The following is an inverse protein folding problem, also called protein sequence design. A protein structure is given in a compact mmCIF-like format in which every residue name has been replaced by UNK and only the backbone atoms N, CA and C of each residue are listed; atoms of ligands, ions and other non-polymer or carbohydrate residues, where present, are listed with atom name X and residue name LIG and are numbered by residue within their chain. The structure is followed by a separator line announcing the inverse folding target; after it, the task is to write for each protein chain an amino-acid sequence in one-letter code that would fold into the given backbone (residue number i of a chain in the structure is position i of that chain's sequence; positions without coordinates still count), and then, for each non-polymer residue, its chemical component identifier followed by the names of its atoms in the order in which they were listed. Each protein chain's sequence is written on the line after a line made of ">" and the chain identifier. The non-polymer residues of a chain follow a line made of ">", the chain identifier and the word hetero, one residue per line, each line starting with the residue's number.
data_IF_666984645942
#
_entry.id   IF_666984645942
#
_cell.length_a   1.000
_cell.length_b   1.000
_cell.length_c   1.000
_cell.angle_alpha   90.00
_cell.angle_beta   90.00
_cell.angle_gamma   90.00
#
_symmetry.space_group_name_H-M   'P 1'
#
loop_
_entity.id
_entity.type
_entity.pdbx_description
1 polymer ?
#
# COMPACT_ATOMS: atom_id res chain seq x y z
N UNK A 1 -36.53 3.87 7.58
CA UNK A 1 -35.51 2.65 7.66
C UNK A 1 -34.63 3.20 6.73
N UNK A 2 -33.19 3.11 7.00
CA UNK A 2 -32.12 3.96 5.64
C UNK A 2 -31.76 2.92 5.05
N UNK A 3 -31.95 2.85 3.91
CA UNK A 3 -31.73 2.26 2.89
C UNK A 3 -30.17 2.30 2.04
N UNK A 4 -29.68 1.14 2.47
CA UNK A 4 -28.49 0.99 1.27
C UNK A 4 -28.42 1.70 0.02
N UNK A 5 -27.66 2.73 -0.06
CA UNK A 5 -27.56 2.67 -1.64
C UNK A 5 -26.01 2.91 -1.96
N UNK A 6 -25.34 1.75 -3.00
CA UNK A 6 -24.38 0.86 -3.42
C UNK A 6 -23.38 2.37 -3.95
N UNK A 7 -22.19 2.48 -3.58
CA UNK A 7 -21.82 3.53 -4.10
C UNK A 7 -20.72 2.96 -4.33
N UNK A 8 -19.69 3.41 -6.06
CA UNK A 8 -18.73 2.99 -6.29
C UNK A 8 -17.20 3.25 -5.73
N UNK A 9 -16.69 1.97 -5.05
CA UNK A 9 -15.50 2.41 -4.54
C UNK A 9 -14.54 2.76 -5.98
N UNK A 10 -14.10 3.93 -6.08
CA UNK A 10 -13.32 4.40 -6.87
C UNK A 10 -12.38 4.20 -6.05
N UNK A 11 -11.21 2.70 -6.21
CA UNK A 11 -9.85 2.83 -6.45
C UNK A 11 -9.32 2.43 -7.27
N UNK A 12 -8.23 3.99 -7.54
CA UNK A 12 -7.50 3.85 -9.00
C UNK A 12 -6.47 2.44 -9.22
N UNK A 13 -6.55 1.85 -9.93
CA UNK A 13 -5.68 0.86 -10.12
C UNK A 13 -4.24 1.45 -11.36
N UNK A 14 -3.16 1.33 -10.05
CA UNK A 14 -1.71 1.49 -10.55
C UNK A 14 -0.73 0.54 -10.99
N UNK A 15 -0.33 0.70 -12.02
CA UNK A 15 1.03 -0.47 -11.74
C UNK A 15 2.27 0.33 -11.50
N UNK A 16 2.73 -1.06 -10.69
CA UNK A 16 4.27 -0.58 -10.52
C UNK A 16 5.24 -1.11 -11.03
N UNK A 17 6.76 -1.15 -10.98
CA UNK A 17 7.43 -1.95 -11.95
C UNK A 17 8.27 -2.10 -10.14
N UNK A 18 8.42 -3.53 -9.87
CA UNK A 18 9.42 -3.68 -8.90
C UNK A 18 10.46 -4.50 -9.13
N UNK A 19 11.77 -5.08 -8.25
CA UNK A 19 12.47 -6.00 -8.06
C UNK A 19 11.66 -7.38 -8.01
N UNK A 20 12.07 -8.96 -8.59
CA UNK A 20 11.56 -9.95 -8.24
C UNK A 20 11.78 -9.93 -6.63
N UNK A 21 12.62 -9.63 -5.91
CA UNK A 21 13.73 -10.11 -4.65
C UNK A 21 12.58 -9.40 -3.77
N UNK A 22 12.42 -7.93 -4.34
CA UNK A 22 11.47 -6.78 -3.43
C UNK A 22 10.50 -7.71 -3.29
N UNK A 23 9.69 -8.01 -4.07
CA UNK A 23 8.26 -8.87 -4.71
C UNK A 23 7.72 -9.99 -3.39
N UNK A 24 8.88 -10.82 -4.00
CA UNK A 24 9.30 -11.78 -3.01
C UNK A 24 8.63 -11.71 -1.80
N UNK A 25 9.80 -10.70 -1.07
CA UNK A 25 9.99 -9.62 0.18
C UNK A 25 8.37 -9.54 0.78
N UNK A 26 7.91 -8.94 -0.05
CA UNK A 26 6.65 -8.05 0.08
C UNK A 26 5.38 -8.98 0.17
N UNK A 27 5.67 -10.67 -0.91
CA UNK A 27 5.13 -11.69 -0.66
C UNK A 27 4.70 -12.62 1.30
N UNK A 28 6.09 -13.10 1.09
CA UNK A 28 6.20 -13.51 2.37
C UNK A 28 5.73 -12.32 3.58
N UNK A 29 5.83 -11.62 3.65
CA UNK A 29 5.42 -10.82 4.62
C UNK A 29 4.22 -10.25 4.82
N UNK A 30 3.62 -10.41 3.42
CA UNK A 30 1.99 -10.28 3.33
C UNK A 30 1.01 -11.66 3.84
N UNK A 31 1.58 -12.46 3.25
CA UNK A 31 1.37 -14.01 3.79
C UNK A 31 1.47 -14.22 5.34
N UNK A 32 2.22 -13.89 6.13
CA UNK A 32 2.77 -13.67 7.39
C UNK A 32 1.98 -13.20 8.42
N UNK A 33 1.17 -12.59 7.86
CA UNK A 33 -0.01 -11.83 8.37
C UNK A 33 -1.41 -11.96 8.27
N UNK A 34 -1.17 -12.89 6.42
CA UNK A 34 -3.08 -13.26 6.10
C UNK A 34 -3.67 -11.64 5.56
N UNK A 35 -2.66 -11.24 4.86
CA UNK A 35 -3.46 -10.08 3.86
C UNK A 35 -2.61 -10.01 2.60
N UNK A 36 -3.87 -9.36 1.83
CA UNK A 36 -3.19 -9.36 0.45
C UNK A 36 -1.97 -8.21 0.20
N UNK A 37 -0.81 -8.84 -1.28
CA UNK A 37 0.20 -8.01 -1.35
C UNK A 37 -0.27 -6.54 -1.65
N UNK A 38 -1.21 -6.25 -2.22
CA UNK A 38 -1.98 -4.60 -2.54
C UNK A 38 -1.90 -3.97 -1.49
N UNK A 39 -2.78 -4.37 0.09
CA UNK A 39 -2.95 -3.66 0.98
C UNK A 39 -1.94 -3.60 1.84
N UNK A 40 -0.59 -4.76 1.47
CA UNK A 40 0.57 -4.84 2.14
C UNK A 40 1.44 -3.46 1.66
N UNK A 41 1.48 -3.33 0.69
CA UNK A 41 2.19 -2.56 -0.16
C UNK A 41 1.79 -1.18 0.19
N UNK A 42 0.13 -0.97 0.26
CA UNK A 42 -0.29 0.19 0.18
C UNK A 42 0.02 0.96 2.12
N UNK A 43 -0.18 -0.23 2.84
CA UNK A 43 0.21 0.21 4.37
C UNK A 43 1.75 0.75 4.37
N UNK A 44 2.92 -0.25 3.82
CA UNK A 44 4.06 0.59 3.83
C UNK A 44 4.11 1.54 3.44
N UNK A 45 3.75 2.57 2.08
CA UNK A 45 4.07 3.56 1.48
C UNK A 45 3.13 4.50 2.48
N UNK A 46 2.17 4.22 3.01
CA UNK A 46 1.48 5.13 4.12
C UNK A 46 2.20 5.24 5.00
N UNK A 47 2.57 4.26 5.60
CA UNK A 47 3.56 4.56 6.62
C UNK A 47 5.23 5.02 6.57
N UNK A 48 5.79 5.02 5.01
CA UNK A 48 7.18 5.47 4.75
C UNK A 48 6.74 7.57 4.61
N UNK A 49 5.37 7.73 4.18
CA UNK A 49 4.73 8.77 3.42
C UNK A 49 4.76 9.99 5.33
N UNK A 50 4.43 8.97 5.80
CA UNK A 50 4.27 9.80 7.50
C UNK A 50 5.23 9.56 8.08
N UNK A 51 6.17 9.09 7.69
CA UNK A 51 7.37 9.28 8.68
C UNK A 51 8.76 9.39 7.64
N UNK A 52 8.16 10.06 6.51
CA UNK A 52 9.59 10.81 6.00
C UNK A 52 10.04 12.21 6.38
N UNK A 53 10.93 12.27 6.84
CA UNK A 53 11.59 13.91 7.30
C UNK A 53 11.36 14.58 5.68
N UNK A 54 10.10 15.94 6.27
CA UNK A 54 9.87 16.52 5.38
C UNK A 54 11.09 17.97 5.26
N UNK A 55 11.95 17.85 6.60
CA UNK A 55 12.72 18.69 6.18
C UNK A 55 13.83 18.79 5.01
N UNK A 56 14.81 19.28 3.69
CA UNK A 56 14.72 19.38 3.06
C UNK A 56 16.64 18.96 3.16
N UNK A 57 17.01 17.97 2.31
CA UNK A 57 18.27 17.62 2.77
C UNK A 57 19.50 18.84 2.96
N UNK A 58 19.64 18.76 4.18
CA UNK A 58 20.83 19.50 4.58
C UNK A 58 21.87 19.40 3.92
N UNK A 59 22.19 20.42 2.65
CA UNK A 59 23.47 20.56 1.45
C UNK A 59 24.78 21.03 2.16
#
# INVERSE_FOLDING_TARGET
>A
MAKFIPRKLEKEVVTIRISADLLETVDRKAAAIDISRNQFVIQCIEYALANMDDEPPKT
#
